data_IF_705883682717
#
_entry.id   IF_705883682717
#
_cell.length_a   1.000
_cell.length_b   1.000
_cell.length_c   1.000
_cell.angle_alpha   90.00
_cell.angle_beta   90.00
_cell.angle_gamma   90.00
#
_symmetry.space_group_name_H-M   'P 1'
#
loop_
_entity.id
_entity.type
_entity.pdbx_description
1 polymer ?
#
# COMPACT_ATOMS: atom_id res chain seq x y z
N UNK A 1 -25.88 -20.56 5.89
CA UNK A 1 -24.88 -19.62 6.83
C UNK A 1 -23.91 -19.98 4.97
N UNK A 2 -23.82 -18.16 4.98
CA UNK A 2 -23.48 -17.57 3.36
C UNK A 2 -22.14 -17.58 4.15
N UNK A 3 -20.91 -17.76 3.49
CA UNK A 3 -19.46 -17.63 3.61
C UNK A 3 -19.12 -16.34 2.85
N UNK A 4 -18.52 -15.46 3.90
CA UNK A 4 -18.54 -14.07 3.32
C UNK A 4 -16.82 -13.96 1.93
N UNK A 5 -16.91 -13.76 1.11
CA UNK A 5 -15.96 -13.96 0.24
C UNK A 5 -14.85 -12.36 0.83
N UNK A 6 -13.98 -12.81 0.47
CA UNK A 6 -13.03 -11.82 0.99
C UNK A 6 -13.15 -10.85 -0.45
N UNK A 7 -12.28 -9.53 0.14
CA UNK A 7 -12.27 -8.88 -1.21
C UNK A 7 -10.67 -8.41 -1.78
N UNK A 8 -10.70 -8.07 -3.00
CA UNK A 8 -9.40 -8.51 -3.72
C UNK A 8 -8.87 -7.62 -3.65
N UNK A 9 -7.90 -6.61 -3.13
CA UNK A 9 -7.75 -5.45 -3.17
C UNK A 9 -6.22 -5.02 -3.64
N UNK A 10 -6.16 -4.33 -4.11
CA UNK A 10 -4.75 -3.78 -4.44
C UNK A 10 -4.80 -2.36 -3.88
N UNK A 11 -3.93 -2.22 -2.95
CA UNK A 11 -3.10 -0.75 -2.51
C UNK A 11 -2.24 -0.22 -3.12
N UNK A 12 -2.36 0.60 -3.92
CA UNK A 12 -1.35 1.61 -4.73
C UNK A 12 -0.78 2.54 -3.49
N UNK A 13 1.00 2.94 -3.78
CA UNK A 13 1.09 3.60 -2.59
C UNK A 13 2.52 4.50 -3.79
N UNK A 14 2.02 5.62 -3.70
CA UNK A 14 3.03 6.73 -4.67
C UNK A 14 3.64 7.68 -3.54
N UNK A 15 5.28 7.76 -3.54
CA UNK A 15 6.21 8.64 -2.90
C UNK A 15 6.22 10.00 -3.32
N UNK A 16 5.75 10.66 -2.42
CA UNK A 16 5.62 12.44 -2.90
C UNK A 16 6.60 12.88 -2.81
N UNK A 17 6.61 14.69 -3.38
CA UNK A 17 7.64 15.22 -3.19
C UNK A 17 8.45 15.42 -2.18
N UNK A 18 7.86 15.52 -0.87
CA UNK A 18 8.40 15.73 0.37
C UNK A 18 9.25 14.77 0.58
N UNK A 19 9.25 13.54 0.53
CA UNK A 19 10.47 12.12 0.30
C UNK A 19 11.29 12.31 -0.41
N UNK A 20 11.55 12.86 -1.47
CA UNK A 20 12.43 13.28 -2.64
C UNK A 20 13.40 14.78 -1.63
N UNK A 21 12.31 15.81 -1.20
CA UNK A 21 13.14 17.06 -0.20
C UNK A 21 14.08 16.35 0.71
N UNK A 22 13.81 15.18 0.91
CA UNK A 22 14.56 15.07 2.33
C UNK A 22 16.28 14.88 1.84
N UNK A 23 16.96 15.36 2.93
CA UNK A 23 18.28 15.03 3.06
C UNK A 23 18.50 13.37 2.97
N UNK A 24 19.59 12.80 2.48
CA UNK A 24 19.69 11.54 2.21
C UNK A 24 19.65 10.71 2.92
N UNK A 25 20.42 11.27 4.38
CA UNK A 25 20.86 10.71 5.44
C UNK A 25 19.48 10.58 6.32
N UNK A 26 18.37 11.51 5.87
CA UNK A 26 16.87 11.25 6.73
C UNK A 26 15.94 10.46 6.11
N UNK A 27 16.46 9.89 4.82
CA UNK A 27 15.57 9.34 4.07
C UNK A 27 14.95 7.95 4.79
N UNK A 28 15.79 7.22 5.46
CA UNK A 28 15.86 5.94 6.43
C UNK A 28 14.39 5.66 7.50
N UNK A 29 14.41 6.88 8.04
CA UNK A 29 13.20 6.42 8.80
C UNK A 29 11.39 6.21 8.02
N UNK A 30 11.71 6.93 6.67
CA UNK A 30 10.44 6.86 5.93
C UNK A 30 10.26 5.26 5.58
N UNK A 31 11.54 4.93 4.92
CA UNK A 31 11.77 3.07 4.74
C UNK A 31 11.70 2.54 6.09
N UNK A 32 12.07 2.49 7.09
CA UNK A 32 11.50 1.74 8.34
C UNK A 32 9.95 1.94 8.56
N UNK A 33 9.54 3.19 8.20
CA UNK A 33 7.99 3.38 8.58
C UNK A 33 7.16 2.90 7.59
N UNK A 34 7.65 2.67 5.90
CA UNK A 34 6.56 1.80 5.42
C UNK A 34 6.74 -0.02 5.57
N UNK A 35 7.92 -0.26 5.77
CA UNK A 35 8.46 -1.80 6.63
C UNK A 35 7.27 -2.02 7.93
N UNK A 36 6.91 -1.24 8.61
CA UNK A 36 6.11 -1.24 9.35
C UNK A 36 5.05 -1.21 8.92
N UNK A 37 4.37 -0.45 8.03
CA UNK A 37 2.76 -0.83 7.33
C UNK A 37 3.11 -2.03 7.12
N UNK A 38 3.21 -2.47 5.93
CA UNK A 38 3.90 -3.93 5.44
C UNK A 38 3.90 -4.84 6.75
N UNK A 39 4.71 -5.18 7.86
CA UNK A 39 4.20 -5.73 8.44
C UNK A 39 2.62 -5.89 9.83
N UNK A 40 2.31 -4.60 9.89
CA UNK A 40 1.21 -4.65 10.36
C UNK A 40 -0.23 -5.05 9.08
N UNK A 41 -0.33 -4.88 7.99
CA UNK A 41 -1.26 -5.14 7.52
C UNK A 41 -0.76 -6.79 7.05
N UNK A 42 0.43 -7.35 6.84
CA UNK A 42 0.61 -8.69 7.28
C UNK A 42 -0.10 -9.38 8.63
N UNK A 43 -0.40 -8.53 9.17
CA UNK A 43 -0.76 -9.07 10.90
C UNK A 43 -1.92 -8.60 11.20
N UNK A 44 -2.78 -8.55 10.01
CA UNK A 44 -4.20 -8.11 10.11
C UNK A 44 -4.84 -9.13 10.18
N UNK A 45 -5.91 -9.53 11.41
CA UNK A 45 -6.70 -10.77 11.40
C UNK A 45 -7.52 -10.49 9.81
N UNK A 46 -7.17 -12.02 9.46
CA UNK A 46 -8.04 -12.14 8.04
C UNK A 46 -7.42 -11.69 6.62
N UNK A 47 -6.45 -10.92 6.72
CA UNK A 47 -6.28 -10.26 5.91
C UNK A 47 -5.32 -11.42 5.06
N UNK A 48 -4.93 -11.80 3.93
CA UNK A 48 -3.86 -12.86 3.15
C UNK A 48 -3.01 -11.51 2.12
N UNK A 49 -1.70 -11.37 2.39
CA UNK A 49 -0.99 -10.51 1.24
C UNK A 49 -0.51 -12.11 0.28
N UNK A 50 -1.04 -11.60 -1.05
CA UNK A 50 -0.61 -12.45 -2.09
C UNK A 50 0.61 -12.11 -2.75
N UNK A 51 0.95 -10.78 -2.69
CA UNK A 51 2.31 -10.23 -3.22
C UNK A 51 2.67 -8.78 -3.28
N UNK A 52 3.78 -8.11 -3.58
CA UNK A 52 3.73 -6.38 -3.42
C UNK A 52 5.26 -6.57 -4.73
N UNK A 53 4.91 -5.61 -4.93
CA UNK A 53 5.86 -4.30 -6.09
C UNK A 53 6.36 -3.35 -5.72
N UNK A 54 7.22 -3.06 -6.37
CA UNK A 54 8.08 -1.62 -6.52
C UNK A 54 9.17 -1.38 -7.79
N UNK A 55 8.17 -0.61 -8.32
CA UNK A 55 7.77 -0.82 -10.00
C UNK A 55 9.45 -0.19 -10.31
N UNK A 56 10.66 0.20 -9.37
CA UNK A 56 11.53 0.83 -9.70
C UNK A 56 12.34 0.56 -10.93
N UNK A 57 12.41 -0.85 -11.57
CA UNK A 57 12.80 -0.87 -12.76
C UNK A 57 12.20 -0.48 -13.60
N UNK A 58 11.37 -0.53 -14.39
CA UNK A 58 10.96 0.36 -15.73
C UNK A 58 9.13 0.62 -15.91
N UNK A 59 8.57 1.42 -16.19
CA UNK A 59 7.07 1.31 -17.01
C UNK A 59 6.86 1.11 -18.20
N UNK A 60 6.03 0.05 -18.68
CA UNK A 60 6.07 -0.14 -19.95
C UNK A 60 4.49 0.11 -20.06
N UNK A 61 4.08 0.66 -21.29
CA UNK A 61 2.89 1.10 -21.66
C UNK A 61 2.51 2.29 -21.68
N UNK A 62 1.26 2.55 -21.80
CA UNK A 62 0.67 3.87 -22.10
C UNK A 62 -0.15 5.00 -21.31
N UNK A 63 0.41 5.59 -20.43
CA UNK A 63 -0.52 6.31 -19.47
C UNK A 63 -0.59 7.69 -19.78
N UNK A 64 -1.25 8.40 -20.53
CA UNK A 64 -1.26 9.80 -20.42
C UNK A 64 -1.41 10.81 -19.77
N UNK A 65 -2.24 9.90 -18.35
CA UNK A 65 -2.66 10.66 -17.29
C UNK A 65 -1.77 9.74 -15.71
N UNK A 66 -0.68 9.28 -16.64
CA UNK A 66 -0.23 8.31 -15.00
C UNK A 66 0.10 8.89 -14.26
N UNK A 67 -0.65 8.23 -13.01
CA UNK A 67 -0.15 9.10 -11.69
C UNK A 67 0.76 8.35 -11.09
N UNK A 68 1.55 8.84 -9.96
CA UNK A 68 2.82 8.08 -9.87
C UNK A 68 2.85 7.11 -8.62
N UNK A 69 2.26 6.21 -9.07
CA UNK A 69 1.72 4.78 -7.97
C UNK A 69 3.67 4.37 -8.56
N UNK A 70 4.00 4.33 -7.63
CA UNK A 70 5.27 3.06 -7.56
C UNK A 70 5.34 1.79 -7.05
N UNK A 71 4.62 1.82 -5.78
CA UNK A 71 4.46 0.31 -4.58
C UNK A 71 3.22 -0.14 -4.83
N UNK A 72 2.89 -1.26 -4.53
CA UNK A 72 1.69 -2.05 -5.01
C UNK A 72 1.90 -3.21 -3.95
N UNK A 73 0.97 -3.18 -3.25
CA UNK A 73 0.18 -4.48 -2.45
C UNK A 73 -0.79 -5.38 -2.85
N UNK A 74 -0.98 -6.17 -3.24
CA UNK A 74 -2.02 -7.26 -3.82
C UNK A 74 -2.39 -8.47 -2.35
N UNK A 75 -3.78 -8.07 -1.75
CA UNK A 75 -3.64 -8.87 -0.86
C UNK A 75 -4.95 -9.54 -0.86
N UNK A 76 -6.13 -10.29 -0.46
CA UNK A 76 -7.74 -10.33 0.05
C UNK A 76 -7.86 -10.16 1.44
N UNK A 77 -9.01 -9.28 1.82
CA UNK A 77 -9.00 -8.62 3.19
C UNK A 77 -10.40 -9.12 3.59
N UNK A 78 -10.24 -9.23 4.48
CA UNK A 78 -11.97 -10.19 5.04
C UNK A 78 -13.32 -9.37 4.54
N UNK A 79 -13.04 -7.94 5.02
CA UNK A 79 -14.18 -7.04 4.29
C UNK A 79 -13.61 -5.29 4.31
N UNK A 80 -14.56 -4.31 4.03
CA UNK A 80 -13.83 -2.90 3.46
C UNK A 80 -13.25 -2.30 4.75
N UNK A 81 -13.80 -2.55 5.96
CA UNK A 81 -13.49 -2.13 7.09
C UNK A 81 -11.58 -2.12 7.53
N UNK A 82 -11.53 -3.72 6.94
CA UNK A 82 -10.21 -3.90 7.09
C UNK A 82 -9.27 -3.17 5.87
N UNK A 83 -9.72 -2.87 4.70
CA UNK A 83 -9.34 -1.94 3.90
C UNK A 83 -8.87 -0.44 4.53
N UNK A 84 -10.16 -0.22 4.91
CA UNK A 84 -10.36 1.17 5.68
C UNK A 84 -8.87 0.85 6.18
N UNK A 85 -9.05 0.64 7.36
CA UNK A 85 -7.80 0.14 8.43
C UNK A 85 -6.72 0.25 7.69
N UNK A 86 -6.22 -0.78 6.78
CA UNK A 86 -5.08 -0.53 6.01
C UNK A 86 -4.62 1.03 6.05
N UNK A 87 -4.92 1.67 5.23
CA UNK A 87 -4.79 2.80 4.22
C UNK A 87 -4.79 4.01 5.57
N UNK A 88 -5.65 3.50 6.79
CA UNK A 88 -5.30 4.54 7.71
C UNK A 88 -3.98 4.63 8.62
N UNK A 89 -3.55 3.31 8.47
CA UNK A 89 -2.22 3.09 9.16
C UNK A 89 -1.51 4.36 8.47
N UNK A 90 -1.39 5.36 7.30
CA UNK A 90 -0.75 6.02 6.64
C UNK A 90 -0.92 7.21 7.74
N UNK A 91 -1.61 7.12 8.63
CA UNK A 91 -2.05 8.43 9.16
C UNK A 91 -1.79 8.32 11.14
N UNK A 92 -1.09 7.27 11.21
CA UNK A 92 -0.89 6.51 12.61
C UNK A 92 0.33 6.38 12.78
N UNK A 93 1.01 5.37 11.56
CA UNK A 93 2.66 5.34 11.67
C UNK A 93 3.49 6.32 11.89
N UNK A 94 4.03 6.33 12.58
CA UNK A 94 5.44 7.99 13.20
C UNK A 94 6.27 7.40 11.94
N UNK A 95 7.23 8.59 11.52
CA UNK A 95 8.14 8.93 10.79
C UNK A 95 9.60 9.38 11.52
N UNK A 96 10.09 8.47 12.25
CA UNK A 96 11.38 9.56 13.25
C UNK A 96 10.76 9.91 14.37
N UNK A 97 11.11 10.99 15.04
CA UNK A 97 10.74 11.42 16.20
C UNK A 97 10.42 12.78 16.25
N UNK A 98 10.10 13.77 15.06
CA UNK A 98 9.56 14.69 14.66
C UNK A 98 7.57 14.66 14.94
N UNK A 99 7.43 14.03 15.03
CA UNK A 99 6.21 14.12 15.35
C UNK A 99 5.32 14.19 13.65
N UNK A 100 5.85 13.31 12.67
CA UNK A 100 5.42 13.66 11.23
C UNK A 100 5.00 12.17 11.50
N UNK A 101 3.62 11.71 9.99
CA UNK A 101 3.31 10.75 9.58
C UNK A 101 4.15 10.17 8.79
N UNK A 102 3.46 8.76 8.20
CA UNK A 102 4.00 7.84 6.83
C UNK A 102 3.16 8.74 5.55
N UNK A 103 1.98 9.42 6.18
CA UNK A 103 1.50 10.45 4.72
C UNK A 103 1.57 11.46 4.62
N UNK A 104 2.72 11.66 5.31
CA UNK A 104 3.47 13.00 4.82
C UNK A 104 4.35 12.93 3.68
N UNK A 105 4.70 11.79 3.25
CA UNK A 105 5.53 11.29 2.32
C UNK A 105 5.10 10.11 1.20
N UNK A 106 3.82 9.76 1.65
CA UNK A 106 3.59 8.66 0.82
C UNK A 106 1.92 8.87 0.91
N UNK A 107 1.19 8.67 -0.16
CA UNK A 107 0.11 8.45 -0.57
C UNK A 107 -0.66 6.90 -0.56
N UNK A 108 -1.70 6.19 -0.28
CA UNK A 108 -2.26 5.47 -0.40
C UNK A 108 -3.43 5.37 -1.15
N UNK A 109 -4.37 4.80 -1.92
CA UNK A 109 -5.02 4.44 -2.36
C UNK A 109 -5.56 3.17 -2.77
N UNK A 110 -6.61 2.71 -2.45
CA UNK A 110 -7.15 1.14 -2.52
C UNK A 110 -8.04 0.55 -3.72
N UNK A 111 -7.60 -0.02 -4.84
CA UNK A 111 -8.84 -0.61 -5.36
C UNK A 111 -9.32 -2.18 -5.05
N UNK A 112 -10.39 -1.93 -4.72
CA UNK A 112 -11.41 -3.27 -3.84
C UNK A 112 -12.15 -3.64 -5.43
N UNK A 113 -12.28 -4.99 -5.24
CA UNK A 113 -13.05 -5.88 -6.04
C UNK A 113 -13.11 -7.22 -6.16
N UNK A 114 -12.36 -8.06 -6.78
CA UNK A 114 -12.89 -9.41 -7.25
C UNK A 114 -11.92 -9.76 -7.62
N UNK A 115 -11.13 -11.10 -7.77
CA UNK A 115 -10.43 -11.79 -8.26
C UNK A 115 -11.24 -11.71 -10.19
N UNK A 116 -10.74 -11.07 -11.71
CA UNK A 116 -10.73 -11.40 -12.55
C UNK A 116 -11.31 -13.06 -13.21
N UNK A 117 -12.45 -13.12 -13.08
CA UNK A 117 -12.76 -14.33 -13.88
C UNK A 117 -11.70 -14.90 -14.77
N UNK A 118 -11.17 -16.19 -14.78
CA UNK A 118 -9.93 -16.84 -15.97
C UNK A 118 -10.42 -18.11 -15.90
N UNK A 119 -10.13 -18.36 -17.10
CA UNK A 119 -10.05 -19.37 -17.78
C UNK A 119 -9.77 -20.62 -16.83
N UNK A 120 -10.05 -22.09 -16.61
CA UNK A 120 -9.60 -22.83 -15.71
C UNK A 120 -8.17 -23.86 -16.37
N UNK A 121 -7.32 -23.79 -15.87
CA UNK A 121 -5.85 -23.93 -16.91
C UNK A 121 -5.78 -25.68 -16.08
#
# INVERSE_FOLDING_TARGET
>A
MTEKKPIRTLLCIAVLQNFFDLPFDQTGPVWTATKQFLAAVHKMPGVTVLGTIDDDETMVGTSPTGFPWTCYLLGDFPDREAVVAACNLFRTIEVGDQGHRLWRYMRIEARMGRPLPTPEL
#
